data_IF_125153345699
#
_entry.id   IF_125153345699
#
_cell.length_a   1.000
_cell.length_b   1.000
_cell.length_c   1.000
_cell.angle_alpha   90.00
_cell.angle_beta   90.00
_cell.angle_gamma   90.00
#
_symmetry.space_group_name_H-M   'P 1'
#
loop_
_entity.id
_entity.type
_entity.pdbx_description
1 polymer ?
#
# COMPACT_ATOMS: atom_id res chain seq x y z
N UNK A 1 -6.03 3.81 -21.48
CA UNK A 1 -4.90 2.45 -21.02
C UNK A 1 -5.27 2.47 -19.32
N UNK A 2 -6.16 2.02 -18.97
CA UNK A 2 -6.19 2.64 -17.39
C UNK A 2 -5.56 1.13 -16.99
N UNK A 3 -4.82 1.37 -16.39
CA UNK A 3 -4.12 0.59 -15.22
C UNK A 3 -4.82 -0.27 -14.14
N UNK A 4 -5.79 -1.15 -14.44
CA UNK A 4 -7.76 -1.81 -14.19
C UNK A 4 -7.13 -2.39 -12.63
N UNK A 5 -7.22 -1.89 -12.08
CA UNK A 5 -7.05 -2.46 -10.48
C UNK A 5 -5.79 -2.29 -9.93
N UNK A 6 -4.43 -1.48 -10.00
CA UNK A 6 -3.03 -1.27 -9.88
C UNK A 6 -2.92 -0.34 -9.22
N UNK A 7 -3.95 0.94 -9.90
CA UNK A 7 -4.27 2.26 -9.45
C UNK A 7 -5.18 2.66 -8.67
N UNK A 8 -5.38 3.61 -7.83
CA UNK A 8 -6.44 4.04 -6.94
C UNK A 8 -6.23 5.13 -6.05
N UNK A 9 -6.82 6.15 -6.59
CA UNK A 9 -6.63 7.87 -6.23
C UNK A 9 -7.85 7.81 -5.38
N UNK A 10 -7.64 8.52 -4.17
CA UNK A 10 -8.18 8.71 -2.60
C UNK A 10 -7.79 10.15 -1.93
N UNK A 11 -8.76 11.05 -2.28
CA UNK A 11 -8.49 12.22 -1.84
C UNK A 11 -7.36 12.99 -3.00
N UNK A 12 -6.03 13.17 -2.01
CA UNK A 12 -4.80 13.65 -2.32
C UNK A 12 -3.81 12.73 -2.83
N UNK A 13 -4.33 11.18 -2.38
CA UNK A 13 -3.10 10.33 -2.65
C UNK A 13 -3.52 9.52 -3.35
N UNK A 14 -2.58 8.72 -4.01
CA UNK A 14 -2.25 7.87 -5.28
C UNK A 14 -1.74 6.77 -4.25
N UNK A 15 -2.57 5.38 -4.51
CA UNK A 15 -1.92 4.08 -4.31
C UNK A 15 -1.51 3.41 -5.38
N UNK A 16 -0.52 2.35 -5.08
CA UNK A 16 -0.57 1.73 -6.66
C UNK A 16 0.16 0.45 -5.98
N UNK A 17 -0.03 -0.67 -6.82
CA UNK A 17 0.69 -2.10 -6.88
C UNK A 17 1.25 -2.56 -7.73
N UNK A 18 2.16 -3.83 -7.89
CA UNK A 18 2.91 -4.07 -9.12
C UNK A 18 1.94 -5.65 -8.79
N UNK A 19 1.42 -5.91 -7.95
CA UNK A 19 0.84 -7.37 -7.54
C UNK A 19 1.49 -8.61 -7.69
N UNK A 20 3.20 -8.03 -7.16
CA UNK A 20 4.02 -9.00 -6.55
C UNK A 20 3.85 -9.54 -5.07
N UNK A 21 4.04 -10.56 -4.49
CA UNK A 21 4.60 -10.91 -3.37
C UNK A 21 6.14 -10.78 -3.06
N UNK A 22 6.71 -9.92 -1.96
CA UNK A 22 7.56 -9.44 -1.51
C UNK A 22 7.64 -9.30 0.39
N UNK A 23 8.42 -9.76 0.69
CA UNK A 23 8.66 -9.29 1.99
C UNK A 23 8.79 -8.07 2.56
N UNK A 24 8.64 -7.82 3.29
CA UNK A 24 8.54 -5.79 3.90
C UNK A 24 9.44 -5.23 3.36
N UNK A 25 11.24 -5.73 3.61
CA UNK A 25 12.40 -4.99 3.00
C UNK A 25 12.48 -4.94 1.86
N UNK A 26 12.05 -5.83 0.97
CA UNK A 26 11.53 -5.66 -0.44
C UNK A 26 10.63 -5.03 -0.91
N UNK A 27 9.44 -4.98 -0.76
CA UNK A 27 8.40 -4.13 -0.96
C UNK A 27 8.76 -2.57 -0.20
N UNK A 28 8.96 -2.38 0.27
CA UNK A 28 9.36 -1.08 0.74
C UNK A 28 10.51 -0.50 0.02
N UNK A 29 11.59 -0.91 -0.62
CA UNK A 29 12.71 -1.11 -1.42
C UNK A 29 12.19 -0.23 -2.67
N UNK A 30 10.87 -1.47 -3.19
CA UNK A 30 10.33 -1.19 -4.42
C UNK A 30 9.49 0.03 -4.98
N UNK A 31 8.91 0.22 -3.59
CA UNK A 31 8.74 1.57 -3.79
C UNK A 31 9.42 3.07 -3.81
N UNK A 32 10.47 2.94 -2.88
CA UNK A 32 11.35 4.05 -2.76
C UNK A 32 12.19 3.65 -4.00
N UNK A 33 12.76 3.14 -4.87
CA UNK A 33 13.20 2.59 -6.32
C UNK A 33 12.17 4.16 -6.83
N UNK A 34 10.47 3.40 -6.97
CA UNK A 34 9.43 4.45 -7.38
C UNK A 34 9.10 5.71 -7.29
N UNK A 35 9.95 6.23 -6.39
CA UNK A 35 10.15 7.96 -5.54
C UNK A 35 8.71 8.03 -4.70
N UNK A 36 8.68 6.74 -3.98
CA UNK A 36 7.02 6.46 -3.53
C UNK A 36 7.28 6.05 -2.03
N UNK A 37 6.69 5.47 -1.10
CA UNK A 37 6.91 4.47 0.23
C UNK A 37 5.50 3.24 0.17
N UNK A 38 5.77 2.76 0.74
CA UNK A 38 4.86 1.37 1.33
C UNK A 38 2.88 2.85 1.62
N UNK A 39 2.27 1.99 1.64
CA UNK A 39 1.12 2.58 1.71
C UNK A 39 1.04 2.67 3.40
N UNK A 40 0.46 3.69 3.31
CA UNK A 40 0.27 4.58 4.31
C UNK A 40 -1.00 4.90 5.04
N UNK A 41 -2.48 4.15 4.84
CA UNK A 41 -3.64 4.70 5.15
C UNK A 41 -3.81 4.98 6.21
N UNK A 42 -4.30 6.71 6.23
CA UNK A 42 -4.92 7.56 7.30
C UNK A 42 -6.01 7.72 8.11
N UNK A 43 -7.03 6.81 7.31
CA UNK A 43 -8.37 7.27 7.15
C UNK A 43 -8.66 5.88 6.56
N UNK A 44 -10.32 5.54 6.93
CA UNK A 44 -11.03 4.57 6.20
C UNK A 44 -11.64 4.41 4.93
N UNK A 45 -11.49 5.56 4.46
CA UNK A 45 -11.42 5.34 3.03
C UNK A 45 -10.02 5.04 2.12
N UNK A 46 -9.08 5.44 2.49
CA UNK A 46 -7.48 4.80 1.78
C UNK A 46 -7.68 3.33 2.47
N UNK A 47 -7.84 3.32 3.71
CA UNK A 47 -7.89 1.52 3.56
C UNK A 47 -8.64 0.71 3.42
N UNK A 48 -10.03 1.58 2.93
CA UNK A 48 -11.24 0.93 2.03
C UNK A 48 -9.92 0.17 0.54
N UNK A 49 -9.63 1.60 0.24
CA UNK A 49 -8.88 1.21 -1.24
C UNK A 49 -7.92 0.45 -1.33
N UNK A 50 -7.23 0.12 -0.39
CA UNK A 50 -6.06 -0.55 -0.48
C UNK A 50 -6.76 -1.98 -0.54
N UNK A 51 -7.54 -2.16 0.22
CA UNK A 51 -8.22 -3.38 0.29
C UNK A 51 -8.68 -4.11 -0.57
N UNK A 52 -9.66 -3.05 -1.11
CA UNK A 52 -10.88 -3.33 -2.36
C UNK A 52 -9.55 -4.08 -3.65
N UNK A 53 -8.31 -3.17 -3.51
CA UNK A 53 -6.70 -3.51 -4.08
C UNK A 53 -6.64 -4.64 -4.12
N UNK A 54 -6.20 -5.14 -3.02
CA UNK A 54 -5.42 -6.31 -2.66
C UNK A 54 -6.38 -7.99 -3.13
N UNK A 55 -7.91 -7.55 -2.33
CA UNK A 55 -8.59 -8.44 -2.71
C UNK A 55 -8.83 -9.14 -4.18
N UNK A 56 -8.34 -8.51 -5.34
CA UNK A 56 -8.35 -8.69 -6.57
C UNK A 56 -7.37 -9.86 -6.52
N UNK A 57 -6.40 -9.19 -6.09
CA UNK A 57 -5.26 -10.39 -6.09
C UNK A 57 -5.22 -11.93 -5.23
N UNK A 58 -6.38 -11.60 -3.96
CA UNK A 58 -6.17 -12.82 -3.01
C UNK A 58 -5.67 -12.78 -2.28
N UNK A 59 -5.09 -11.78 -2.03
CA UNK A 59 -3.60 -11.64 -1.02
C UNK A 59 -3.70 -10.35 0.21
N UNK A 60 -2.98 -10.26 0.92
CA UNK A 60 -2.38 -9.19 1.65
C UNK A 60 -0.84 -7.98 1.11
N UNK A 61 -1.17 -6.89 2.02
CA UNK A 61 -0.46 -5.84 1.75
C UNK A 61 0.30 -5.71 3.23
N UNK A 62 1.85 -5.60 2.87
CA UNK A 62 2.14 -4.72 4.00
C UNK A 62 1.74 -3.23 3.71
N UNK A 63 1.70 -2.35 4.84
CA UNK A 63 1.34 -1.07 5.04
C UNK A 63 2.76 -0.68 5.46
N UNK A 64 2.43 0.86 5.43
CA UNK A 64 3.72 1.42 5.68
C UNK A 64 3.88 1.76 7.46
N UNK A 65 3.12 1.33 8.48
CA UNK A 65 3.16 1.69 9.57
C UNK A 65 3.93 0.71 10.02
N UNK A 66 5.04 0.91 10.89
CA UNK A 66 6.21 0.72 11.72
C UNK A 66 6.07 0.50 13.36
N UNK A 67 5.78 0.13 14.88
CA UNK A 67 5.85 0.00 15.57
C UNK A 67 6.90 1.07 16.00
N UNK A 68 6.45 2.28 16.81
CA UNK A 68 7.53 3.07 17.10
C UNK A 68 8.02 2.41 18.36
N UNK A 69 9.28 2.74 19.05
CA UNK A 69 10.14 2.35 20.50
C UNK A 69 9.28 1.60 21.81
N UNK A 70 7.99 3.06 21.78
CA UNK A 70 6.57 2.46 22.40
C UNK A 70 5.57 1.27 22.32
N UNK A 71 5.47 0.53 22.01
CA UNK A 71 4.43 -0.43 21.89
C UNK A 71 2.97 -0.14 22.33
N UNK A 72 1.96 0.12 21.62
CA UNK A 72 0.62 0.81 21.90
C UNK A 72 0.52 1.67 22.89
N UNK A 73 0.45 2.86 22.56
CA UNK A 73 0.39 4.00 23.04
C UNK A 73 -0.35 4.66 22.46
#
# INVERSE_FOLDING_TARGET
>A
IYLNGKIREVGEKVFATNGKKADFGSALRSCEEDGATLGTPMNKEESKAIIDTVKQYNQYAYLGIKECETSGQ
#
